data_IF_622167903854
#
_entry.id   IF_622167903854
#
_cell.length_a   1.000
_cell.length_b   1.000
_cell.length_c   1.000
_cell.angle_alpha   90.00
_cell.angle_beta   90.00
_cell.angle_gamma   90.00
#
_symmetry.space_group_name_H-M   'P 1'
#
loop_
_entity.id
_entity.type
_entity.pdbx_description
1 polymer ?
#
# COMPACT_ATOMS: atom_id res chain seq x y z
N UNK A 1 10.29 27.87 3.48
CA UNK A 1 9.87 26.90 3.75
C UNK A 1 10.40 25.52 3.77
N UNK A 2 9.62 24.64 5.10
CA UNK A 2 10.60 24.36 5.69
C UNK A 2 9.79 22.71 4.83
N UNK A 3 10.17 22.32 3.98
CA UNK A 3 9.24 21.05 3.38
C UNK A 3 9.34 19.81 5.45
N UNK A 4 8.03 19.45 5.19
CA UNK A 4 7.83 18.32 5.90
C UNK A 4 8.05 17.42 6.00
N UNK A 5 8.97 16.46 5.54
CA UNK A 5 9.86 15.45 5.96
C UNK A 5 9.04 14.07 5.75
N UNK A 6 7.43 14.32 6.52
CA UNK A 6 6.41 13.06 6.17
C UNK A 6 5.93 13.53 4.61
N UNK A 7 5.62 14.60 4.42
CA UNK A 7 5.16 15.12 2.83
C UNK A 7 6.13 14.64 1.58
N UNK A 8 7.42 14.95 1.63
CA UNK A 8 8.49 14.49 1.31
C UNK A 8 8.70 12.96 1.06
N UNK A 9 8.11 12.31 1.72
CA UNK A 9 8.16 10.85 1.77
C UNK A 9 7.38 10.33 0.99
N UNK A 10 6.13 10.73 1.20
CA UNK A 10 5.02 10.44 0.65
C UNK A 10 5.06 10.59 -0.95
N UNK A 11 5.52 11.67 -0.96
CA UNK A 11 5.74 12.09 -2.98
C UNK A 11 6.25 10.95 -3.11
N UNK A 12 7.61 10.66 -2.73
CA UNK A 12 8.61 9.31 -3.08
C UNK A 12 7.72 8.44 -3.36
N UNK A 13 7.02 7.62 -2.36
CA UNK A 13 6.43 6.50 -2.40
C UNK A 13 5.10 6.39 -3.21
N UNK A 14 4.77 7.38 -3.48
CA UNK A 14 3.47 7.67 -4.55
C UNK A 14 4.54 8.22 -5.90
N UNK A 15 5.00 8.68 -6.00
CA UNK A 15 6.00 8.41 -7.58
C UNK A 15 6.52 7.22 -7.68
N UNK A 16 6.65 6.47 -6.51
CA UNK A 16 7.57 5.05 -7.12
C UNK A 16 6.29 3.96 -7.11
N UNK A 17 5.25 3.76 -6.74
CA UNK A 17 3.96 3.16 -6.48
C UNK A 17 3.05 3.31 -8.47
N UNK A 18 3.55 4.81 -8.48
CA UNK A 18 2.56 4.99 -10.09
C UNK A 18 4.05 4.64 -11.23
N UNK A 19 5.07 4.46 -10.61
CA UNK A 19 6.11 4.58 -12.03
C UNK A 19 6.43 2.53 -12.28
N UNK A 20 7.30 2.46 -12.94
CA UNK A 20 7.36 1.27 -13.80
C UNK A 20 7.15 -0.18 -12.85
N UNK A 21 7.89 -1.54 -13.13
CA UNK A 21 7.51 -2.51 -12.44
C UNK A 21 8.85 -2.41 -11.73
N UNK A 22 10.25 -1.49 -12.04
CA UNK A 22 11.53 -1.66 -11.63
C UNK A 22 11.42 -0.57 -10.55
N UNK A 23 10.73 0.64 -10.67
CA UNK A 23 10.13 1.18 -9.34
C UNK A 23 9.34 0.37 -7.93
N UNK A 24 8.35 -0.27 -8.26
CA UNK A 24 7.69 -1.24 -6.97
C UNK A 24 8.75 -1.98 -6.92
N UNK A 25 9.41 -2.60 -6.94
CA UNK A 25 10.36 -3.48 -6.79
C UNK A 25 11.51 -2.94 -5.99
N UNK A 26 11.92 -1.55 -6.18
CA UNK A 26 12.67 -0.59 -5.46
C UNK A 26 11.97 -0.44 -4.47
N UNK A 27 10.58 -0.06 -4.19
CA UNK A 27 10.00 0.33 -2.93
C UNK A 27 9.69 -0.98 -1.81
N UNK A 28 9.22 -1.96 -2.35
CA UNK A 28 9.44 -3.96 -1.97
C UNK A 28 10.70 -3.97 -0.90
N UNK A 29 12.00 -3.70 -1.70
CA UNK A 29 13.27 -4.10 -0.97
C UNK A 29 13.66 -2.55 -0.07
N UNK A 30 12.89 -1.52 0.09
CA UNK A 30 13.49 -0.60 0.57
C UNK A 30 12.48 -0.43 2.08
N UNK A 31 11.06 -0.97 1.91
CA UNK A 31 10.39 -0.85 2.92
C UNK A 31 10.74 -1.27 4.25
N UNK A 32 10.72 -0.19 5.61
CA UNK A 32 10.97 -0.56 6.51
C UNK A 32 10.45 -1.91 7.15
N UNK A 33 11.70 -2.52 7.80
CA UNK A 33 11.48 -3.78 8.95
C UNK A 33 10.35 -3.42 9.65
N UNK A 34 9.37 -4.29 9.20
CA UNK A 34 7.91 -4.33 10.16
C UNK A 34 7.64 -4.29 11.77
N UNK A 35 6.73 -3.84 12.19
CA UNK A 35 5.90 -4.47 13.07
C UNK A 35 4.27 -4.70 13.21
N UNK A 36 4.02 -6.06 12.82
CA UNK A 36 3.57 -6.27 12.78
C UNK A 36 1.85 -6.18 13.66
N UNK A 37 2.04 -5.50 14.58
CA UNK A 37 0.61 -4.71 15.62
C UNK A 37 0.32 -4.16 14.59
N UNK A 38 0.71 -3.06 14.23
CA UNK A 38 0.37 -1.35 13.70
C UNK A 38 -0.53 -2.03 12.41
N UNK A 39 -0.22 -3.14 11.54
CA UNK A 39 -1.24 -3.22 10.10
C UNK A 39 -2.12 -3.67 11.15
N UNK A 40 -2.74 -4.91 11.89
CA UNK A 40 -3.16 -5.62 12.62
C UNK A 40 -4.47 -4.44 13.20
N UNK A 41 -3.81 -3.22 13.85
CA UNK A 41 -4.17 -2.32 14.67
C UNK A 41 -5.50 -1.85 13.49
N UNK A 42 -4.70 -1.45 12.41
CA UNK A 42 -5.24 -0.36 11.09
C UNK A 42 -6.36 -1.38 10.45
N UNK A 43 -6.19 -2.88 10.23
CA UNK A 43 -7.28 -3.84 9.55
C UNK A 43 -8.52 -3.36 10.51
N UNK A 44 -8.18 -3.81 12.01
CA UNK A 44 -9.66 -3.31 12.76
C UNK A 44 -10.25 -2.11 12.68
N UNK A 45 -9.66 -1.80 12.58
CA UNK A 45 -9.97 0.34 12.44
C UNK A 45 -10.57 0.24 11.03
N UNK A 46 -10.19 -0.38 10.43
CA UNK A 46 -10.58 -0.19 8.72
C UNK A 46 -11.81 -1.33 8.88
N UNK A 47 -12.21 -1.96 9.64
CA UNK A 47 -13.46 -3.07 9.41
C UNK A 47 -12.89 -4.04 8.79
N UNK A 48 -11.95 -4.71 8.48
CA UNK A 48 -11.21 -5.48 7.54
C UNK A 48 -11.43 -6.94 8.10
N UNK A 49 -12.22 -7.82 8.02
CA UNK A 49 -12.10 -9.19 8.36
C UNK A 49 -10.82 -10.16 8.42
N UNK A 50 -9.85 -9.78 9.52
CA UNK A 50 -8.70 -10.40 9.84
C UNK A 50 -8.75 -11.90 9.36
N UNK A 51 -9.68 -13.04 9.61
CA UNK A 51 -9.46 -13.88 9.14
C UNK A 51 -9.64 -14.46 7.86
N UNK A 52 -10.02 -13.75 6.82
CA UNK A 52 -10.11 -13.32 5.75
C UNK A 52 -8.75 -13.31 4.86
N UNK A 53 -8.14 -13.76 4.34
CA UNK A 53 -6.43 -14.01 3.77
C UNK A 53 -6.91 -13.04 2.57
N UNK A 54 -7.91 -13.30 1.84
CA UNK A 54 -8.43 -12.55 0.68
C UNK A 54 -8.74 -10.81 1.03
N UNK A 55 -9.71 -10.24 1.94
CA UNK A 55 -10.22 -9.10 2.36
C UNK A 55 -8.85 -8.77 2.79
N UNK A 56 -7.54 -9.25 4.14
CA UNK A 56 -6.67 -8.24 3.79
C UNK A 56 -5.70 -8.10 2.77
N UNK A 57 -5.95 -8.70 1.92
CA UNK A 57 -5.22 -8.70 0.98
C UNK A 57 -5.58 -7.59 -0.40
N UNK A 58 -6.78 -7.76 -0.51
CA UNK A 58 -7.44 -6.57 -0.68
C UNK A 58 -7.60 -5.44 -0.28
N UNK A 59 -7.88 -5.15 0.87
CA UNK A 59 -7.37 -3.84 1.31
C UNK A 59 -5.83 -3.52 1.48
N UNK A 60 -4.94 -4.53 1.82
CA UNK A 60 -3.39 -3.66 1.72
C UNK A 60 -3.31 -3.43 -0.14
N UNK A 61 -3.62 -4.31 -1.13
CA UNK A 61 -3.24 -3.61 -2.46
C UNK A 61 -4.03 -2.64 -2.54
N UNK A 62 -5.15 -2.34 -2.22
CA UNK A 62 -5.94 -1.30 -2.49
C UNK A 62 -5.09 0.27 -1.90
N UNK A 63 -5.57 0.14 -0.63
CA UNK A 63 -4.18 1.12 0.37
C UNK A 63 -3.07 1.63 -0.73
N UNK A 64 -2.35 -0.01 -1.00
CA UNK A 64 -0.75 0.48 -1.69
C UNK A 64 -0.77 0.83 -2.81
N UNK A 65 -1.96 1.38 -3.80
CA UNK A 65 -2.48 1.21 -5.03
C UNK A 65 -3.12 2.87 -5.54
N UNK A 66 -3.81 3.09 -5.01
CA UNK A 66 -4.54 4.54 -4.67
C UNK A 66 -4.34 5.75 -4.94
N UNK A 67 -4.57 6.73 -5.47
CA UNK A 67 -3.93 7.50 -5.85
C UNK A 67 -4.01 8.66 -4.56
N UNK A 68 -2.79 9.94 -4.46
CA UNK A 68 -3.11 10.54 -3.43
C UNK A 68 -4.26 11.62 -4.02
N UNK A 69 -4.75 11.69 -4.47
CA UNK A 69 -6.27 12.69 -4.97
C UNK A 69 -7.44 11.67 -4.75
N UNK A 70 -7.24 10.62 -4.31
CA UNK A 70 -8.34 9.76 -4.41
C UNK A 70 -8.50 9.86 -2.79
N UNK A 71 -7.47 10.37 -2.01
CA UNK A 71 -7.42 10.55 -0.07
C UNK A 71 -8.93 10.19 0.54
N UNK A 72 -9.76 11.41 -0.08
CA UNK A 72 -10.93 11.60 0.44
C UNK A 72 -12.15 10.27 0.43
N UNK A 73 -12.21 10.14 -0.78
CA UNK A 73 -12.75 8.22 -1.52
C UNK A 73 -12.74 7.23 -0.46
N UNK A 74 -10.99 7.12 -0.25
CA UNK A 74 -10.58 6.34 0.22
C UNK A 74 -10.92 6.21 1.73
N UNK A 75 -10.75 7.31 2.21
CA UNK A 75 -11.33 7.73 4.21
C UNK A 75 -12.57 7.22 4.63
N UNK A 76 -13.40 7.77 3.10
CA UNK A 76 -15.23 7.27 3.19
C UNK A 76 -15.45 6.21 3.23
N UNK A 77 -14.42 5.04 2.48
CA UNK A 77 -15.00 3.75 2.19
C UNK A 77 -13.98 3.02 3.48
N UNK A 78 -13.39 3.27 3.96
CA UNK A 78 -12.79 2.74 5.24
C UNK A 78 -12.24 3.72 6.22
N UNK A 79 -12.57 4.87 6.34
CA UNK A 79 -12.47 5.29 7.97
C UNK A 79 -10.93 5.78 8.56
N UNK A 80 -9.84 5.02 7.37
CA UNK A 80 -8.88 6.07 7.88
C UNK A 80 -7.38 6.41 6.87
N UNK A 81 -6.78 6.93 7.30
CA UNK A 81 -6.12 7.66 6.74
C UNK A 81 -4.93 7.15 5.18
N UNK A 82 -5.44 7.49 4.01
CA UNK A 82 -4.20 7.00 3.17
C UNK A 82 -2.98 6.56 3.37
N UNK A 83 -2.49 7.74 3.39
CA UNK A 83 -0.79 7.53 3.88
C UNK A 83 -0.57 6.81 5.41
N UNK A 84 -1.25 6.51 6.44
CA UNK A 84 -0.91 5.69 7.17
C UNK A 84 -1.20 4.54 6.87
N UNK A 85 -1.93 4.23 5.77
CA UNK A 85 -3.23 2.57 5.55
C UNK A 85 -1.88 2.50 4.40
N UNK A 86 -1.49 3.10 3.63
CA UNK A 86 -0.40 2.56 2.39
C UNK A 86 0.91 2.76 3.05
N UNK A 87 1.26 3.46 3.96
CA UNK A 87 2.97 2.95 4.50
C UNK A 87 2.83 1.72 5.97
N UNK A 88 1.63 1.35 6.06
CA UNK A 88 1.64 0.03 7.13
C UNK A 88 1.12 -1.16 5.95
N UNK A 89 0.87 -0.97 4.72
CA UNK A 89 0.35 -1.81 3.79
C UNK A 89 1.34 -2.47 2.96
N UNK A 90 2.40 -1.00 2.60
CA UNK A 90 3.61 -1.32 1.71
C UNK A 90 4.67 -2.23 2.72
N UNK A 91 4.61 -1.81 3.88
CA UNK A 91 5.40 -2.54 5.05
C UNK A 91 5.16 -4.23 5.23
N UNK A 92 3.10 -4.40 4.96
CA UNK A 92 2.79 -5.78 4.92
C UNK A 92 3.38 -6.54 3.68
N UNK A 93 3.34 -5.95 2.49
CA UNK A 93 3.72 -6.42 1.48
C UNK A 93 5.02 -6.86 1.47
N UNK A 94 5.90 -5.70 1.84
CA UNK A 94 7.20 -5.99 1.88
C UNK A 94 7.88 -7.36 2.19
N UNK A 95 7.35 -7.70 3.60
CA UNK A 95 8.04 -9.07 4.51
C UNK A 95 7.17 -10.21 3.56
N UNK A 96 5.55 -10.25 3.04
CA UNK A 96 5.48 -11.37 2.30
C UNK A 96 6.53 -11.28 0.44
N UNK A 97 6.79 -10.24 0.55
CA UNK A 97 7.57 -10.38 -0.56
C UNK A 97 9.26 -10.77 -0.39
N UNK A 98 9.46 -10.23 1.34
CA UNK A 98 10.84 -10.92 1.39
C UNK A 98 11.19 -12.19 1.25
N UNK A 99 9.85 -13.05 1.99
CA UNK A 99 10.09 -13.98 3.01
C UNK A 99 9.51 -15.60 1.72
N UNK A 100 9.13 -15.15 0.81
CA UNK A 100 8.54 -15.82 -0.23
C UNK A 100 8.98 -15.80 -2.00
N UNK A 101 10.02 -16.05 -2.24
CA UNK A 101 10.70 -15.68 -3.31
C UNK A 101 9.47 -16.03 -5.18
N UNK A 102 8.80 -16.67 -4.47
CA UNK A 102 7.51 -17.42 -5.29
C UNK A 102 6.37 -16.41 -5.72
N UNK A 103 6.41 -15.30 -4.50
CA UNK A 103 5.31 -14.35 -4.86
C UNK A 103 5.84 -12.93 -5.11
N UNK A 104 6.91 -12.69 -5.40
CA UNK A 104 7.28 -11.47 -5.33
C UNK A 104 6.99 -10.90 -6.58
N UNK A 105 6.84 -11.54 -7.62
CA UNK A 105 6.85 -10.85 -9.06
C UNK A 105 4.88 -10.69 -8.82
N UNK A 106 4.33 -12.09 -8.46
CA UNK A 106 2.80 -11.43 -8.28
C UNK A 106 2.05 -10.75 -7.57
N UNK A 107 3.08 -10.11 -6.21
CA UNK A 107 2.71 -8.95 -5.21
C UNK A 107 2.93 -7.49 -6.27
N UNK A 108 3.93 -7.44 -6.86
CA UNK A 108 4.03 -6.25 -7.82
C UNK A 108 2.86 -5.91 -9.16
N UNK A 109 2.82 -7.85 -9.72
CA UNK A 109 1.69 -7.37 -10.42
C UNK A 109 0.33 -6.99 -10.61
N UNK A 110 0.63 -7.18 -9.21
CA UNK A 110 -0.90 -7.37 -8.84
C UNK A 110 -1.73 -5.55 -8.08
N UNK A 111 -0.09 -5.03 -7.56
CA UNK A 111 -0.13 -3.76 -7.22
C UNK A 111 -0.45 -2.84 -8.52
N UNK A 112 0.31 -3.52 -9.56
CA UNK A 112 0.03 -2.45 -11.06
C UNK A 112 -1.21 -2.77 -11.80
N UNK A 113 -1.60 -4.12 -11.65
CA UNK A 113 -3.04 -3.99 -11.86
C UNK A 113 -4.01 -3.41 -11.50
N UNK A 114 -3.95 -3.59 -10.16
CA UNK A 114 -4.83 -2.49 -9.23
C UNK A 114 -4.86 -1.55 -10.01
N UNK A 115 -3.85 -0.72 -9.34
CA UNK A 115 -3.32 0.24 -9.76
C UNK A 115 -3.82 1.08 -11.69
N UNK A 116 -3.82 0.03 -12.50
CA UNK A 116 -4.40 0.79 -14.20
C UNK A 116 -5.94 0.47 -13.88
N UNK A 117 -6.57 -0.51 -13.10
CA UNK A 117 -7.83 -0.77 -12.99
C UNK A 117 -8.31 0.92 -12.51
N UNK A 118 -7.97 0.96 -11.29
CA UNK A 118 -8.35 2.41 -10.71
C UNK A 118 -8.90 3.53 -11.68
N UNK A 119 -7.32 3.47 -12.45
CA UNK A 119 -6.80 4.73 -13.14
C UNK A 119 -7.64 5.08 -14.21
N UNK A 120 -7.93 3.84 -15.09
CA UNK A 120 -9.03 3.55 -15.77
C UNK A 120 -10.95 4.35 -15.75
N UNK A 121 -10.85 4.27 -14.23
CA UNK A 121 -12.56 4.43 -13.61
C UNK A 121 -12.59 6.12 -13.10
N UNK A 122 -10.89 6.83 -13.78
CA UNK A 122 -11.52 8.28 -13.52
C UNK A 122 -11.51 9.16 -14.79
#
# INVERSE_FOLDING_TARGET
>A
MTINLNTLENEIIEDKLHGNKDDIHFLMLNADKYNCRKHRELLLTADINETSEYDIYCFTIEAASTFSDQRDTFYQKYGVNLEIARKLSLTALANLYHKEQKIRNSIVDTIIRYRDLTAKNL
#
